data_IF_703312644114
#
_entry.id   IF_703312644114
#
_cell.length_a   1.000
_cell.length_b   1.000
_cell.length_c   1.000
_cell.angle_alpha   90.00
_cell.angle_beta   90.00
_cell.angle_gamma   90.00
#
_symmetry.space_group_name_H-M   'P 1'
#
loop_
_entity.id
_entity.type
_entity.pdbx_description
1 polymer ?
#
# COMPACT_ATOMS: atom_id res chain seq x y z
N UNK A 1 -6.98 9.20 28.42
CA UNK A 1 -6.80 7.09 27.46
C UNK A 1 -5.85 8.00 26.34
N UNK A 2 -4.61 7.18 26.35
CA UNK A 2 -3.49 7.24 25.26
C UNK A 2 -4.30 6.27 23.97
N UNK A 3 -4.78 7.02 22.56
CA UNK A 3 -5.58 6.86 21.77
C UNK A 3 -4.80 5.25 21.00
N UNK A 4 -5.57 4.20 22.00
CA UNK A 4 -5.21 3.00 20.58
C UNK A 4 -4.09 3.14 19.65
N UNK A 5 -4.85 3.66 18.62
CA UNK A 5 -3.99 4.01 17.31
C UNK A 5 -2.66 4.39 17.02
N UNK A 6 -2.21 5.09 17.90
CA UNK A 6 -1.46 5.58 18.40
C UNK A 6 -0.45 4.93 18.76
N UNK A 7 -1.21 3.50 19.66
CA UNK A 7 0.23 2.52 20.01
C UNK A 7 0.54 1.62 19.13
N UNK A 8 -0.46 0.95 18.24
CA UNK A 8 0.08 0.20 17.15
C UNK A 8 0.91 0.58 16.06
N UNK A 9 0.73 1.94 15.71
CA UNK A 9 1.59 2.56 15.03
C UNK A 9 2.81 2.87 15.19
N UNK A 10 2.62 3.54 16.12
CA UNK A 10 4.45 3.69 17.07
C UNK A 10 5.29 2.25 16.86
N UNK A 11 4.23 0.74 17.72
CA UNK A 11 4.88 -0.12 17.13
C UNK A 11 5.18 -1.31 16.21
N UNK A 12 4.37 -0.44 15.15
CA UNK A 12 4.99 -1.11 13.85
C UNK A 12 6.13 -0.45 13.75
N UNK A 13 5.94 1.01 13.37
CA UNK A 13 7.13 1.91 13.27
C UNK A 13 8.38 1.27 13.81
N UNK A 14 8.65 0.99 14.97
CA UNK A 14 10.02 0.47 15.86
C UNK A 14 10.24 -0.98 15.59
N UNK A 15 8.98 -1.78 14.97
CA UNK A 15 9.26 -3.13 14.35
C UNK A 15 10.39 -2.65 13.38
N UNK A 16 9.72 -2.03 12.06
CA UNK A 16 10.18 -2.17 10.80
C UNK A 16 11.64 -1.18 10.90
N UNK A 17 11.99 0.05 12.29
CA UNK A 17 13.64 0.25 12.16
C UNK A 17 13.94 -0.94 12.33
N UNK A 18 13.70 -1.38 13.16
CA UNK A 18 14.90 -2.74 13.98
C UNK A 18 15.16 -3.33 13.14
N UNK A 19 14.73 -3.60 11.96
CA UNK A 19 14.82 -4.53 10.88
C UNK A 19 15.14 -3.96 9.51
N UNK A 20 15.28 -2.65 9.27
CA UNK A 20 15.25 -1.48 8.47
C UNK A 20 16.00 -2.64 7.36
N UNK A 21 17.49 -2.66 7.31
CA UNK A 21 18.74 -3.16 6.37
C UNK A 21 17.92 -4.13 5.86
N UNK A 22 17.67 -5.35 6.56
CA UNK A 22 17.69 -6.82 5.93
C UNK A 22 16.45 -6.72 5.40
N UNK A 23 15.47 -5.79 5.89
CA UNK A 23 13.55 -5.80 5.11
C UNK A 23 14.47 -5.59 3.67
N UNK A 24 15.11 -4.11 3.62
CA UNK A 24 15.35 -3.10 2.09
C UNK A 24 16.48 -4.06 1.50
N UNK A 25 16.90 -5.27 1.70
CA UNK A 25 17.90 -5.80 1.30
C UNK A 25 16.80 -7.62 0.26
N UNK A 26 16.09 -7.56 1.54
CA UNK A 26 14.90 -8.64 0.92
C UNK A 26 13.76 -8.21 -0.52
N UNK A 27 13.54 -6.72 -0.03
CA UNK A 27 12.32 -5.89 -0.94
C UNK A 27 13.19 -5.46 -2.49
N UNK A 28 14.26 -5.07 -2.12
CA UNK A 28 14.98 -4.57 -3.40
C UNK A 28 14.75 -5.21 -4.91
N UNK A 29 14.94 -6.64 -4.79
CA UNK A 29 14.36 -7.44 -6.35
C UNK A 29 13.33 -8.09 -6.28
N UNK A 30 12.35 -7.77 -5.15
CA UNK A 30 11.36 -8.45 -4.90
C UNK A 30 10.15 -8.18 -6.34
N UNK A 31 9.74 -7.61 -6.85
CA UNK A 31 9.32 -7.23 -8.19
C UNK A 31 9.49 -7.68 -9.17
N UNK A 32 10.83 -7.63 -9.69
CA UNK A 32 11.16 -8.13 -10.47
C UNK A 32 10.81 -9.75 -10.93
N UNK A 33 10.94 -10.28 -9.77
CA UNK A 33 10.39 -12.02 -9.93
C UNK A 33 8.90 -11.98 -10.40
N UNK A 34 8.17 -10.85 -10.26
CA UNK A 34 6.74 -11.21 -9.83
C UNK A 34 5.69 -10.49 -11.19
N UNK A 35 5.95 -10.78 -12.44
CA UNK A 35 5.49 -11.07 -13.41
C UNK A 35 3.87 -10.30 -13.92
N UNK A 36 3.17 -10.84 -12.75
CA UNK A 36 1.54 -10.63 -12.59
C UNK A 36 1.33 -9.56 -11.64
N UNK A 37 2.10 -9.69 -10.69
CA UNK A 37 2.30 -8.29 -9.54
C UNK A 37 2.90 -7.04 -10.70
N UNK A 38 3.74 -6.81 -11.41
CA UNK A 38 4.08 -5.67 -12.45
C UNK A 38 3.13 -5.69 -12.93
N UNK A 39 2.21 -6.52 -13.68
CA UNK A 39 1.06 -6.14 -14.56
C UNK A 39 -0.14 -5.59 -13.82
N UNK A 40 -0.38 -5.64 -12.87
CA UNK A 40 -1.06 -4.81 -11.93
C UNK A 40 -0.77 -4.02 -11.33
N UNK A 41 0.24 -3.45 -11.03
CA UNK A 41 1.08 -1.83 -10.96
C UNK A 41 1.02 -1.28 -12.54
N UNK A 42 1.65 -1.46 -13.58
CA UNK A 42 1.52 -0.88 -14.72
C UNK A 42 -0.12 -1.00 -15.44
N UNK A 43 -1.27 -1.61 -15.17
CA UNK A 43 -2.38 -1.27 -15.65
C UNK A 43 -3.07 -0.18 -14.22
N UNK A 44 -2.70 -0.43 -13.34
CA UNK A 44 -2.41 0.74 -12.50
C UNK A 44 -2.30 2.44 -13.13
N UNK A 45 -0.67 1.83 -13.50
CA UNK A 45 -0.18 3.58 -14.36
C UNK A 45 -0.90 3.95 -15.22
N UNK A 46 -0.94 3.01 -16.13
CA UNK A 46 -2.00 3.75 -17.14
C UNK A 46 -2.89 4.00 -16.86
N UNK A 47 -4.06 3.54 -16.00
CA UNK A 47 -4.74 4.61 -15.70
C UNK A 47 -5.07 5.69 -15.19
N UNK A 48 -4.17 6.00 -14.55
CA UNK A 48 -3.60 7.10 -13.57
C UNK A 48 -3.32 8.15 -14.56
N UNK A 49 -2.33 7.91 -15.32
CA UNK A 49 -1.95 8.64 -16.74
C UNK A 49 -3.45 8.95 -17.92
N UNK A 50 -3.95 8.68 -18.02
CA UNK A 50 -5.15 8.07 -18.71
C UNK A 50 -6.10 9.38 -17.90
N UNK A 51 -5.82 9.69 -16.96
CA UNK A 51 -6.90 10.23 -16.18
C UNK A 51 -6.38 11.85 -15.97
N UNK A 52 -5.02 11.98 -16.99
CA UNK A 52 -4.56 13.07 -16.98
C UNK A 52 -4.01 14.11 -15.05
N UNK A 53 -4.70 13.34 -14.42
CA UNK A 53 -3.74 13.65 -12.87
C UNK A 53 -2.73 12.64 -12.26
N UNK A 54 -1.30 12.65 -12.81
CA UNK A 54 -0.48 11.85 -12.80
C UNK A 54 0.23 11.42 -10.97
N UNK A 55 -0.09 12.73 -10.07
CA UNK A 55 0.40 12.53 -9.09
C UNK A 55 -0.19 11.61 -8.14
N UNK A 56 0.63 10.35 -7.42
CA UNK A 56 0.38 9.06 -6.78
C UNK A 56 1.02 9.58 -5.64
N UNK A 57 0.92 8.51 -4.46
CA UNK A 57 1.02 8.41 -3.00
C UNK A 57 0.95 7.10 -2.87
N UNK A 58 2.65 6.18 -2.80
CA UNK A 58 2.66 5.15 -1.67
C UNK A 58 2.27 5.08 -0.56
N UNK A 59 1.56 4.43 -0.14
CA UNK A 59 1.12 4.83 1.05
C UNK A 59 1.90 3.23 2.24
N UNK A 60 2.88 3.42 3.47
CA UNK A 60 3.55 2.51 3.51
C UNK A 60 4.05 2.09 2.48
N UNK A 61 5.88 3.04 2.13
CA UNK A 61 6.68 2.84 0.75
C UNK A 61 7.75 2.41 1.02
N UNK A 62 8.37 2.12 2.40
CA UNK A 62 9.19 1.52 3.23
C UNK A 62 10.69 2.00 2.49
N UNK A 63 11.62 0.66 2.05
CA UNK A 63 12.71 1.61 1.26
C UNK A 63 12.47 2.02 -0.22
N UNK A 64 11.44 2.42 -0.71
CA UNK A 64 10.87 3.02 -1.96
C UNK A 64 11.42 2.65 -3.21
N UNK A 65 10.82 1.21 -3.03
CA UNK A 65 11.55 0.73 -4.60
C UNK A 65 10.01 0.39 -5.13
N UNK A 66 8.80 0.61 -4.65
CA UNK A 66 7.64 0.65 -5.30
C UNK A 66 7.64 1.93 -5.87
N UNK A 67 7.37 3.19 -5.49
CA UNK A 67 7.70 4.68 -5.54
C UNK A 67 8.69 4.71 -6.87
N UNK A 68 10.07 4.26 -6.53
CA UNK A 68 10.66 4.31 -7.79
C UNK A 68 10.24 3.72 -8.93
N UNK A 69 9.42 2.36 -9.24
CA UNK A 69 8.68 2.01 -9.78
C UNK A 69 7.55 2.44 -10.48
N UNK A 70 6.89 3.21 -9.77
CA UNK A 70 6.03 4.18 -10.14
C UNK A 70 6.65 5.26 -10.53
N UNK A 71 7.23 5.91 -10.66
CA UNK A 71 8.14 6.79 -11.25
C UNK A 71 8.82 6.36 -12.92
N UNK A 72 9.17 5.02 -13.15
CA UNK A 72 9.72 4.75 -14.17
C UNK A 72 8.09 4.26 -14.70
N UNK A 73 7.14 4.10 -14.58
CA UNK A 73 6.18 4.20 -15.25
C UNK A 73 5.57 5.48 -15.32
N UNK A 74 6.05 6.26 -15.35
CA UNK A 74 6.19 7.97 -15.82
C UNK A 74 5.00 8.82 -14.90
N UNK A 75 4.50 8.09 -13.67
CA UNK A 75 4.08 8.62 -12.63
C UNK A 75 4.69 10.17 -12.03
N UNK A 76 4.53 10.67 -11.23
CA UNK A 76 4.44 11.86 -10.46
C UNK A 76 4.33 10.98 -9.37
N UNK A 77 5.76 10.43 -8.41
CA UNK A 77 4.92 9.47 -7.28
C UNK A 77 5.83 9.85 -5.92
N UNK A 78 5.40 9.87 -4.77
CA UNK A 78 5.81 10.27 -3.90
C UNK A 78 5.71 9.26 -2.53
N UNK A 79 6.23 8.57 -1.83
CA UNK A 79 6.38 7.60 -0.78
C UNK A 79 5.89 8.15 0.94
N UNK A 80 5.15 7.85 1.39
CA UNK A 80 4.59 7.94 2.97
C UNK A 80 4.81 6.93 4.00
N UNK A 81 5.95 6.54 4.73
CA UNK A 81 5.93 5.61 5.71
C UNK A 81 5.68 6.03 7.04
N UNK A 82 5.90 5.36 7.92
CA UNK A 82 5.74 5.34 9.78
C UNK A 82 7.37 5.33 10.07
N UNK A 83 8.28 4.45 9.51
CA UNK A 83 9.62 4.18 9.26
C UNK A 83 10.83 5.03 9.44
N UNK A 84 10.98 6.15 10.21
CA UNK A 84 12.38 6.76 9.74
C UNK A 84 13.80 5.81 9.09
N UNK A 85 13.53 4.83 9.73
CA UNK A 85 14.89 4.35 9.58
C UNK A 85 15.10 4.02 7.80
N UNK A 86 13.82 3.52 7.33
CA UNK A 86 13.26 2.95 6.15
C UNK A 86 13.44 4.14 5.19
N UNK A 87 12.67 4.96 5.39
CA UNK A 87 12.98 6.36 4.51
C UNK A 87 14.21 6.87 4.68
N UNK A 88 15.24 6.49 5.51
CA UNK A 88 16.72 7.42 5.04
C UNK A 88 17.35 6.32 4.27
N UNK A 89 16.74 4.75 4.26
CA UNK A 89 17.06 4.31 2.70
C UNK A 89 16.85 4.17 1.78
N UNK A 90 15.30 4.81 1.58
CA UNK A 90 14.39 5.52 0.47
C UNK A 90 14.87 6.22 -0.02
N UNK A 91 15.41 7.69 0.86
CA UNK A 91 16.24 8.91 0.41
C UNK A 91 17.71 8.73 -0.46
N UNK A 92 18.40 7.78 0.74
CA UNK A 92 19.78 7.27 -0.10
C UNK A 92 19.45 7.09 -0.88
N UNK A 93 18.85 5.41 -1.21
CA UNK A 93 18.94 4.54 -2.49
C UNK A 93 18.05 5.51 -4.02
N UNK A 94 17.12 6.43 -4.09
CA UNK A 94 16.62 6.68 -4.72
C UNK A 94 16.38 8.65 -4.34
N UNK A 95 17.40 9.18 -4.45
CA UNK A 95 17.52 11.36 -4.03
C UNK A 95 16.82 11.98 -5.12
N UNK A 96 16.18 11.05 -6.22
CA UNK A 96 15.29 12.05 -7.22
C UNK A 96 13.88 12.38 -6.41
N UNK A 97 13.62 10.92 -5.47
CA UNK A 97 12.37 11.13 -5.03
C UNK A 97 11.71 11.54 -3.59
N UNK A 98 10.32 12.07 -3.35
CA UNK A 98 10.01 12.84 -2.63
C UNK A 98 9.91 11.47 -1.67
N UNK A 99 10.10 11.40 0.14
CA UNK A 99 9.54 10.60 1.16
C UNK A 99 9.21 11.36 2.15
N UNK A 100 8.54 10.87 2.42
CA UNK A 100 7.74 11.64 4.05
C UNK A 100 7.34 10.64 5.09
N UNK A 101 7.88 11.34 6.23
CA UNK A 101 7.50 10.36 7.65
C UNK A 101 6.29 11.12 8.12
N UNK A 102 5.11 9.78 7.84
CA UNK A 102 3.68 10.27 8.32
C UNK A 102 2.80 8.93 8.00
N UNK A 103 1.56 8.92 8.55
CA UNK A 103 0.72 7.58 8.77
C UNK A 103 -0.23 7.09 7.42
N UNK A 104 -0.51 6.91 6.88
CA UNK A 104 -1.66 6.11 5.94
C UNK A 104 -2.67 6.62 6.01
N UNK A 105 -3.59 7.08 7.38
CA UNK A 105 -4.47 7.15 7.92
C UNK A 105 -4.62 8.94 7.82
N UNK A 106 -3.44 9.58 7.69
CA UNK A 106 -3.47 11.27 8.05
C UNK A 106 -2.71 12.26 7.03
N UNK A 107 -3.13 12.00 5.86
CA UNK A 107 -1.74 12.14 4.53
C UNK A 107 -2.01 14.00 4.60
N UNK A 108 -0.74 14.28 4.38
CA UNK A 108 -0.66 15.57 4.25
C UNK A 108 -0.84 16.28 2.55
N UNK A 109 -1.69 16.01 2.54
CA UNK A 109 -2.48 15.96 1.10
C UNK A 109 -3.91 17.13 1.09
N UNK A 110 -4.20 17.34 0.21
CA UNK A 110 -5.58 18.40 -0.09
C UNK A 110 -6.73 17.31 -0.60
N UNK A 111 -7.94 17.63 0.05
CA UNK A 111 -9.15 16.89 -0.91
C UNK A 111 -8.83 16.34 -2.06
N UNK A 112 -9.02 15.49 -2.86
CA UNK A 112 -9.19 15.15 -4.12
C UNK A 112 -7.79 15.60 -5.01
N UNK A 113 -6.60 16.20 -4.75
CA UNK A 113 -5.45 16.14 -4.88
C UNK A 113 -4.80 15.18 -6.03
N UNK A 114 -5.18 13.31 -5.75
CA UNK A 114 -4.21 12.60 -5.95
C UNK A 114 -5.06 12.09 -7.17
N UNK A 115 -4.32 11.68 -8.45
CA UNK A 115 -4.91 10.66 -9.03
C UNK A 115 -4.90 9.28 -9.09
N UNK A 116 -3.79 8.90 -8.32
CA UNK A 116 -4.00 7.13 -7.70
C UNK A 116 -3.25 7.33 -6.16
N UNK A 117 -3.47 6.05 -5.25
CA UNK A 117 -3.41 5.80 -4.18
C UNK A 117 -3.02 4.31 -4.56
N UNK A 118 -1.46 3.46 -4.03
CA UNK A 118 -1.07 2.50 -3.77
C UNK A 118 -0.67 2.25 -2.41
N UNK A 119 -1.47 1.37 -1.58
CA UNK A 119 -0.97 0.67 -0.63
C UNK A 119 -0.28 -0.78 -0.88
N UNK A 120 1.07 -1.19 -1.25
CA UNK A 120 1.97 -2.29 -1.40
C UNK A 120 1.98 -3.09 -0.03
N UNK A 121 1.33 -4.29 0.36
CA UNK A 121 1.56 -4.69 1.29
C UNK A 121 1.81 -4.43 2.55
N UNK A 122 1.14 -3.07 2.77
CA UNK A 122 1.00 -1.82 4.11
C UNK A 122 -0.09 -2.02 4.69
N UNK A 123 -1.54 -1.95 4.33
CA UNK A 123 -2.52 -1.69 4.88
C UNK A 123 -2.98 -3.26 5.54
N UNK A 124 -1.90 -4.53 5.19
CA UNK A 124 -2.08 -5.42 6.32
C UNK A 124 -1.55 -5.43 7.31
N UNK A 125 -0.76 -4.30 7.89
CA UNK A 125 -0.84 -4.12 9.65
C UNK A 125 -1.78 -3.30 10.23
N UNK A 126 -3.02 -2.80 9.49
CA UNK A 126 -3.84 -2.27 9.63
C UNK A 126 -5.21 -2.91 11.49
N UNK A 127 -5.08 -2.75 12.05
CA UNK A 127 -5.87 -3.86 12.63
C UNK A 127 -7.56 -3.75 11.85
N UNK A 128 -8.46 -4.97 11.26
CA UNK A 128 -9.45 -4.57 10.62
C UNK A 128 -10.44 -3.80 11.01
N UNK A 129 -10.97 -3.44 12.13
CA UNK A 129 -11.81 -2.34 12.87
C UNK A 129 -11.33 -1.08 12.63
N UNK A 130 -10.51 -0.92 11.97
CA UNK A 130 -9.31 0.99 12.08
C UNK A 130 -9.91 0.62 10.03
N UNK A 131 -9.68 -0.31 9.40
CA UNK A 131 -9.60 0.00 8.72
C UNK A 131 -10.67 0.56 7.38
N UNK A 132 -11.97 0.93 7.55
CA UNK A 132 -13.01 1.34 6.95
C UNK A 132 -12.55 3.36 7.34
N UNK A 133 -11.73 3.83 8.65
CA UNK A 133 -11.26 5.03 8.62
C UNK A 133 -10.17 5.41 7.46
N UNK A 134 -9.15 4.69 7.29
CA UNK A 134 -8.12 4.49 6.08
C UNK A 134 -9.27 4.65 4.36
N UNK A 135 -9.68 3.71 4.88
CA UNK A 135 -10.65 4.48 3.67
C UNK A 135 -11.25 5.17 3.35
N UNK A 136 -11.79 5.76 4.07
CA UNK A 136 -12.35 7.13 4.02
C UNK A 136 -11.13 8.37 3.72
N UNK A 137 -9.89 8.02 4.29
CA UNK A 137 -8.81 9.17 4.07
C UNK A 137 -8.56 8.71 2.28
N UNK A 138 -8.17 7.52 2.08
CA UNK A 138 -7.85 7.21 1.06
C UNK A 138 -8.45 7.96 -0.46
N UNK A 139 -10.27 8.02 0.07
CA UNK A 139 -11.54 8.62 -0.63
C UNK A 139 -10.89 10.01 -0.54
N UNK A 140 -11.01 10.38 0.67
CA UNK A 140 -10.82 12.06 0.70
C UNK A 140 -9.24 12.82 -0.20
N UNK A 141 -8.09 12.22 -0.10
CA UNK A 141 -6.76 12.13 -1.05
C UNK A 141 -7.19 12.13 -2.65
N UNK A 142 -7.82 11.19 -2.96
CA UNK A 142 -8.05 11.02 -4.33
C UNK A 142 -8.89 11.89 -5.28
N UNK A 143 -8.37 12.16 -5.74
CA UNK A 143 -9.84 12.96 -6.76
C UNK A 143 -10.79 11.64 -7.42
N UNK A 144 -12.55 12.47 -7.97
CA UNK A 144 -13.12 11.86 -7.98
C UNK A 144 -12.50 11.23 -9.67
N UNK A 145 -13.11 9.91 -9.64
CA UNK A 145 -12.48 8.85 -10.92
C UNK A 145 -10.38 8.61 -10.64
N UNK A 146 -10.18 8.96 -9.36
CA UNK A 146 -8.67 8.78 -9.25
C UNK A 146 -8.77 6.93 -8.95
N UNK A 147 -7.71 6.68 -8.93
CA UNK A 147 -7.21 4.89 -8.78
C UNK A 147 -6.31 4.48 -7.48
N UNK A 148 -7.14 3.65 -6.82
CA UNK A 148 -6.48 3.23 -5.64
C UNK A 148 -6.18 1.58 -6.57
N UNK A 149 -4.73 1.16 -5.61
CA UNK A 149 -4.10 -0.24 -5.53
C UNK A 149 -4.52 -0.57 -4.57
N UNK A 150 -4.75 -1.91 -3.95
CA UNK A 150 -3.86 -2.58 -2.60
C UNK A 150 -3.46 -3.98 -3.21
N UNK A 151 -2.16 -4.21 -2.69
CA UNK A 151 -1.68 -5.47 -2.41
C UNK A 151 -1.61 -5.78 -1.19
N UNK A 152 -2.29 -7.23 -0.87
CA UNK A 152 -2.16 -7.77 0.35
C UNK A 152 -2.11 -9.14 0.04
N UNK A 153 -2.23 -10.11 1.70
CA UNK A 153 -2.19 -11.62 1.90
C UNK A 153 -3.73 -12.28 1.73
N UNK A 154 -4.32 -12.66 1.15
CA UNK A 154 -5.48 -13.37 0.35
C UNK A 154 -5.77 -14.64 1.58
N UNK A 155 -6.61 -14.50 2.32
CA UNK A 155 -7.57 -15.25 3.21
C UNK A 155 -8.10 -16.42 2.82
N UNK A 156 -8.14 -16.66 1.50
CA UNK A 156 -8.76 -17.71 0.29
C UNK A 156 -10.05 -17.69 1.09
N UNK A 157 -11.27 -17.08 1.15
CA UNK A 157 -12.35 -16.84 1.42
C UNK A 157 -12.99 -17.39 2.88
N UNK A 158 -11.99 -17.50 3.81
CA UNK A 158 -12.09 -17.37 5.43
C UNK A 158 -12.21 -16.46 5.77
N UNK A 159 -12.49 -16.23 7.45
CA UNK A 159 -12.59 -14.59 7.66
C UNK A 159 -11.07 -13.98 7.70
N UNK A 160 -11.09 -12.43 7.72
CA UNK A 160 -9.83 -11.68 8.63
C UNK A 160 -9.28 -12.72 9.38
N UNK A 161 -7.60 -12.87 8.87
CA UNK A 161 -6.94 -14.00 10.02
C UNK A 161 -5.62 -13.48 10.16
N UNK A 162 -5.38 -12.66 11.42
CA UNK A 162 -4.19 -12.27 12.01
C UNK A 162 -2.83 -13.64 11.90
N UNK A 163 -2.19 -13.41 11.28
CA UNK A 163 -0.34 -13.91 11.23
C UNK A 163 0.54 -13.52 11.66
N UNK A 164 1.60 -14.01 12.12
CA UNK A 164 3.01 -13.37 12.21
C UNK A 164 3.39 -13.28 11.03
N UNK A 165 3.62 -11.83 10.53
CA UNK A 165 4.51 -11.43 9.62
C UNK A 165 6.05 -11.64 9.42
N UNK A 166 6.40 -11.76 10.87
CA UNK A 166 8.25 -12.12 11.20
C UNK A 166 8.25 -10.32 11.54
N UNK A 167 7.83 -9.82 11.29
CA UNK A 167 8.22 -7.85 11.37
C UNK A 167 7.27 -7.82 12.80
N UNK A 168 5.96 -7.87 12.32
CA UNK A 168 5.07 -7.40 13.27
C UNK A 168 3.10 -8.11 13.11
N UNK A 169 2.57 -8.07 13.49
CA UNK A 169 1.61 -8.97 13.13
C UNK A 169 0.81 -7.96 12.07
N UNK A 170 0.21 -9.54 11.17
CA UNK A 170 -0.45 -8.98 9.91
C UNK A 170 -1.60 -9.42 9.62
N UNK A 171 -2.74 -9.00 9.19
CA UNK A 171 -3.47 -9.54 8.83
C UNK A 171 -3.61 -10.21 6.83
N UNK A 172 -4.00 -11.70 6.56
CA UNK A 172 -4.93 -11.66 5.73
C UNK A 172 -6.33 -11.46 5.36
N UNK A 173 -6.39 -11.47 4.24
CA UNK A 173 -7.99 -10.74 4.00
C UNK A 173 -9.09 -11.76 2.62
N UNK A 174 -9.82 -11.83 2.49
CA UNK A 174 -10.85 -12.45 1.92
C UNK A 174 -10.76 -10.78 0.85
N UNK A 175 -10.26 -11.27 -0.44
CA UNK A 175 -10.56 -10.03 -1.18
C UNK A 175 -12.28 -9.53 -1.48
N UNK A 176 -13.05 -10.35 -0.92
CA UNK A 176 -14.28 -9.95 -1.53
C UNK A 176 -15.27 -8.61 0.20
N UNK A 177 -14.22 -9.26 1.17
CA UNK A 177 -14.37 -8.35 2.17
C UNK A 177 -13.86 -7.01 1.96
N UNK A 178 -12.25 -6.53 1.44
CA UNK A 178 -11.74 -5.64 1.53
C UNK A 178 -12.56 -4.80 0.02
N UNK A 179 -13.36 -5.58 -0.76
CA UNK A 179 -14.38 -4.73 -2.12
C UNK A 179 -15.45 -4.22 -1.19
N UNK A 180 -15.72 -5.04 -0.53
CA UNK A 180 -16.95 -4.51 -0.14
C UNK A 180 -16.66 -3.15 1.41
N UNK A 181 -15.94 -3.55 2.26
CA UNK A 181 -15.48 -2.18 2.65
C UNK A 181 -14.93 -1.05 2.05
N UNK A 182 -14.31 -1.64 0.69
CA UNK A 182 -13.87 0.24 0.00
C UNK A 182 -15.05 0.40 -0.45
N UNK A 183 -16.22 -0.16 -1.03
CA UNK A 183 -17.44 -0.23 -1.27
C UNK A 183 -18.35 0.88 -0.95
N UNK A 184 -17.97 0.63 0.44
CA UNK A 184 -18.81 1.89 1.47
C UNK A 184 -18.60 3.05 1.31
N UNK A 185 -17.24 3.46 0.99
CA UNK A 185 -16.10 4.43 0.75
C UNK A 185 -16.44 4.93 -0.38
N UNK A 186 -17.29 4.61 -1.81
CA UNK A 186 -17.26 5.43 -2.75
C UNK A 186 -16.57 4.59 -3.42
N UNK A 187 -15.76 3.75 -3.38
CA UNK A 187 -14.96 3.24 -4.44
C UNK A 187 -15.68 1.78 -5.12
N UNK A 188 -15.18 2.12 -6.48
CA UNK A 188 -16.06 1.06 -7.66
C UNK A 188 -14.89 -0.14 -8.51
N UNK A 189 -15.30 -1.39 -7.88
CA UNK A 189 -14.13 -2.45 -8.52
C UNK A 189 -13.80 -1.96 -10.01
N UNK A 190 -12.43 -2.14 -10.15
CA UNK A 190 -11.93 -2.16 -11.88
C UNK A 190 -11.67 -3.75 -12.26
N UNK A 191 -10.36 -3.80 -11.50
CA UNK A 191 -9.82 -5.20 -11.19
C UNK A 191 -9.37 -5.67 -10.10
N UNK A 192 -9.54 -7.02 -10.50
CA UNK A 192 -8.70 -7.77 -9.13
C UNK A 192 -7.60 -8.91 -9.51
N UNK A 193 -7.15 -9.05 -8.82
CA UNK A 193 -5.96 -10.13 -9.54
C UNK A 193 -5.44 -11.38 -7.90
N UNK A 194 -6.04 -12.87 -7.99
CA UNK A 194 -5.23 -13.65 -7.14
C UNK A 194 -4.15 -14.67 -7.48
N UNK A 195 -3.43 -14.35 -6.99
CA UNK A 195 -1.92 -14.89 -7.33
C UNK A 195 -1.49 -16.35 -6.37
N UNK A 196 -1.51 -17.34 -7.01
CA UNK A 196 -1.06 -18.36 -6.32
C UNK A 196 0.77 -18.15 -5.63
N UNK A 197 1.13 -18.81 -4.19
CA UNK A 197 2.16 -18.40 -3.64
C UNK A 197 3.13 -19.12 -4.74
N UNK A 198 4.24 -18.36 -4.79
CA UNK A 198 5.51 -18.96 -5.58
C UNK A 198 6.06 -19.87 -4.30
N UNK A 199 7.17 -20.69 -4.72
CA UNK A 199 7.92 -21.88 -3.30
C UNK A 199 8.37 -20.91 -2.55
N UNK A 200 8.87 -19.98 -2.12
CA UNK A 200 9.07 -19.10 -1.31
C UNK A 200 8.05 -18.44 -0.33
N UNK A 201 6.90 -18.22 -0.77
CA UNK A 201 5.81 -17.56 -0.58
C UNK A 201 4.95 -18.29 0.64
N UNK A 202 4.51 -17.95 1.54
CA UNK A 202 3.40 -18.13 2.83
C UNK A 202 2.08 -18.43 1.96
N UNK A 203 1.34 -17.61 1.42
CA UNK A 203 0.25 -16.99 1.17
C UNK A 203 -0.01 -16.97 -0.21
N UNK A 204 -1.01 -17.06 -0.64
CA UNK A 204 -1.45 -16.46 -1.72
C UNK A 204 -1.52 -15.11 -1.70
N UNK A 205 -0.95 -14.47 -3.16
CA UNK A 205 -1.56 -13.00 -2.87
C UNK A 205 -2.88 -11.97 -3.58
N UNK A 206 -3.01 -11.53 -3.26
CA UNK A 206 -4.36 -10.69 -3.62
C UNK A 206 -3.94 -9.46 -3.73
N UNK A 207 -4.96 -8.53 -4.95
CA UNK A 207 -4.35 -6.85 -5.81
C UNK A 207 -5.89 -6.63 -6.28
N UNK A 208 -6.37 -5.71 -5.46
CA UNK A 208 -7.13 -5.63 -5.96
C UNK A 208 -7.57 -3.96 -6.32
N UNK A 209 -7.80 -3.58 -7.33
CA UNK A 209 -7.58 -1.87 -8.17
C UNK A 209 -9.11 -1.41 -8.33
N UNK A 210 -9.39 -1.10 -7.77
CA UNK A 210 -10.55 0.41 -7.39
C UNK A 210 -10.16 1.53 -7.97
N UNK A 211 -11.75 2.04 -8.31
CA UNK A 211 -11.43 3.36 -8.35
C UNK A 211 -12.54 3.91 -7.74
N UNK A 212 -12.05 5.60 -7.32
CA UNK A 212 -13.33 6.62 -6.65
C UNK A 212 -14.59 7.16 -7.18
N UNK A 213 -15.52 7.12 -6.74
CA UNK A 213 -16.73 7.65 -7.80
C UNK A 213 -16.72 8.90 -7.64
#
# INVERSE_FOLDING_TARGET
MADSSSTYLTATADAYDAVADLYADLARDSLGRLPLDRAMVAAFAELVRESGRRRVVEAGCGPGYMTAHLRDLGLDAYGVDLSPALLDIARRDYPDLRFELGSMGALDVADGELGGLISWYSIIHLPPAELPAYFAEFRRVLAPGGHLLLGFFEAEGGPVVAFDHKVTTAYRWPIDELAELAGKEEFVEVGRMLREPLEDERFRRGHLLMRRL
#
